data_IF_997573530418
#
_entry.id   IF_997573530418
#
_cell.length_a   1.000
_cell.length_b   1.000
_cell.length_c   1.000
_cell.angle_alpha   90.00
_cell.angle_beta   90.00
_cell.angle_gamma   90.00
#
_symmetry.space_group_name_H-M   'P 1'
#
loop_
_entity.id
_entity.type
_entity.pdbx_description
1 polymer ?
#
# COMPACT_ATOMS: atom_id res chain seq x y z
N UNK A 1 0.63 2.28 12.34
CA UNK A 1 0.36 1.69 11.36
C UNK A 1 1.48 1.04 10.25
N UNK A 2 2.60 1.47 10.15
CA UNK A 2 3.52 1.25 9.46
C UNK A 2 4.68 -0.45 9.97
N UNK A 3 4.63 -0.15 11.61
CA UNK A 3 4.77 -1.51 12.28
C UNK A 3 4.10 -2.70 11.74
N UNK A 4 2.93 -2.11 12.02
CA UNK A 4 2.07 -3.45 11.97
C UNK A 4 1.88 -4.13 10.39
N UNK A 5 1.96 -3.04 9.47
CA UNK A 5 2.13 -3.79 8.26
C UNK A 5 3.08 -4.41 7.94
N UNK A 6 4.61 -4.46 8.81
CA UNK A 6 5.66 -4.73 8.49
C UNK A 6 5.45 -6.59 9.12
N UNK A 7 4.66 -6.57 10.00
CA UNK A 7 4.85 -7.66 10.71
C UNK A 7 4.50 -8.53 10.17
N UNK A 8 2.68 -8.03 9.55
CA UNK A 8 2.21 -9.00 8.60
C UNK A 8 2.77 -9.50 7.45
N UNK A 9 3.85 -8.65 6.98
CA UNK A 9 4.32 -9.14 5.57
C UNK A 9 5.56 -9.87 6.19
N UNK A 10 6.17 -9.95 7.19
CA UNK A 10 7.02 -11.12 7.44
C UNK A 10 6.46 -12.44 7.75
N UNK A 11 5.19 -12.32 8.71
CA UNK A 11 4.23 -13.66 8.13
C UNK A 11 3.83 -14.01 7.29
N UNK A 12 3.12 -13.30 6.00
CA UNK A 12 3.03 -13.73 5.01
C UNK A 12 3.88 -14.13 4.02
N UNK A 13 5.21 -13.85 3.78
CA UNK A 13 6.30 -13.92 3.51
C UNK A 13 6.88 -15.05 4.01
N UNK A 14 6.79 -15.59 5.33
CA UNK A 14 7.09 -16.41 5.80
C UNK A 14 7.07 -18.08 5.72
N UNK A 15 7.90 -18.85 4.91
CA UNK A 15 7.68 -20.13 4.48
C UNK A 15 7.12 -21.19 5.70
N UNK A 16 7.54 -20.66 6.66
CA UNK A 16 7.52 -21.63 7.94
C UNK A 16 6.96 -20.54 9.33
N UNK A 17 5.64 -20.96 10.10
CA UNK A 17 5.46 -20.63 11.23
C UNK A 17 6.44 -20.43 12.34
N UNK A 18 7.76 -20.85 11.74
CA UNK A 18 8.78 -20.73 12.77
C UNK A 18 8.98 -19.21 13.39
N UNK A 19 8.67 -18.68 14.57
CA UNK A 19 9.05 -17.46 14.60
C UNK A 19 7.97 -16.89 15.08
N UNK A 20 6.82 -17.28 14.58
CA UNK A 20 5.24 -17.15 14.73
C UNK A 20 4.93 -16.02 16.53
N UNK A 21 5.42 -17.02 17.18
CA UNK A 21 5.51 -16.41 19.03
C UNK A 21 6.34 -15.13 19.01
N UNK A 22 7.79 -14.96 18.12
CA UNK A 22 8.46 -13.66 18.24
C UNK A 22 7.32 -12.79 17.93
N UNK A 23 6.86 -12.80 16.66
CA UNK A 23 6.05 -11.74 15.93
C UNK A 23 4.74 -11.48 16.57
N UNK A 24 4.40 -12.43 16.64
CA UNK A 24 2.86 -12.13 17.97
C UNK A 24 3.24 -11.48 19.41
N UNK A 25 4.58 -11.55 19.92
CA UNK A 25 5.13 -10.52 21.03
C UNK A 25 5.25 -9.11 20.61
N UNK A 26 5.95 -9.32 19.64
CA UNK A 26 6.30 -7.69 19.01
C UNK A 26 4.71 -7.12 18.53
N UNK A 27 3.71 -7.62 18.20
CA UNK A 27 2.50 -7.34 17.66
C UNK A 27 2.12 -6.40 19.11
N UNK A 28 1.95 -7.05 20.00
CA UNK A 28 0.89 -6.92 21.49
C UNK A 28 2.07 -5.66 21.99
N UNK A 29 3.25 -5.48 21.64
CA UNK A 29 3.58 -4.23 21.98
C UNK A 29 3.54 -3.34 21.58
N UNK A 30 2.67 -3.49 20.14
CA UNK A 30 2.52 -2.15 19.59
C UNK A 30 1.20 -1.56 19.93
N UNK A 31 0.89 -0.24 20.34
CA UNK A 31 0.10 0.46 20.60
C UNK A 31 -1.16 0.29 19.34
N UNK A 32 -2.88 0.26 19.71
CA UNK A 32 -3.82 0.14 18.77
C UNK A 32 -3.65 1.59 18.03
N UNK A 33 -4.31 1.67 16.88
CA UNK A 33 -4.31 2.51 15.93
C UNK A 33 -5.42 3.87 16.15
N UNK A 34 -5.58 5.17 16.23
CA UNK A 34 -6.67 5.94 16.38
C UNK A 34 -7.92 5.48 15.92
N UNK A 35 -8.03 4.65 14.68
CA UNK A 35 -8.73 4.24 13.70
C UNK A 35 -9.20 3.21 14.07
N UNK A 36 -10.07 3.25 14.76
CA UNK A 36 -10.64 1.46 15.04
C UNK A 36 -10.85 0.45 13.85
N UNK A 37 -11.99 1.31 12.76
CA UNK A 37 -11.80 0.23 11.56
C UNK A 37 -10.78 0.07 11.12
N UNK A 38 -9.76 0.78 10.82
CA UNK A 38 -8.11 0.74 9.84
C UNK A 38 -7.31 -0.71 10.75
N UNK A 39 -7.88 -0.55 12.31
CA UNK A 39 -7.47 -1.53 13.29
C UNK A 39 -7.73 -2.85 13.13
N UNK A 40 -9.36 -2.98 12.78
CA UNK A 40 -10.10 -4.41 12.76
C UNK A 40 -9.44 -4.72 11.40
N UNK A 41 -8.87 -4.19 10.59
CA UNK A 41 -8.65 -4.74 8.70
C UNK A 41 -7.57 -4.85 9.32
N UNK A 42 -6.42 -4.32 9.70
CA UNK A 42 -4.84 -4.66 10.04
C UNK A 42 -4.89 -5.60 11.01
N UNK A 43 -5.55 -5.78 11.98
CA UNK A 43 -5.77 -7.01 12.94
C UNK A 43 -6.15 -8.17 12.30
N UNK A 44 -7.26 -7.93 10.98
CA UNK A 44 -8.16 -9.19 10.39
C UNK A 44 -6.89 -10.05 9.28
N UNK A 45 -5.82 -9.07 8.96
CA UNK A 45 -4.98 -9.58 8.03
C UNK A 45 -3.33 -10.16 8.88
N UNK A 46 -3.61 -9.28 9.75
CA UNK A 46 -2.56 -10.14 10.99
C UNK A 46 -3.00 -11.85 10.99
N UNK A 47 -4.23 -11.80 11.86
CA UNK A 47 -4.62 -13.52 11.94
C UNK A 47 -5.01 -14.20 11.08
N UNK A 48 -4.94 -13.65 9.55
CA UNK A 48 -4.82 -14.45 8.80
C UNK A 48 -3.67 -14.86 8.25
N UNK A 49 -2.64 -14.11 8.42
CA UNK A 49 -1.51 -14.77 8.12
C UNK A 49 -0.55 -15.11 9.27
N UNK A 50 -1.02 -15.20 10.74
CA UNK A 50 -1.10 -16.36 11.60
C UNK A 50 -1.71 -17.98 11.15
N UNK A 51 -2.73 -17.65 10.63
CA UNK A 51 -3.36 -19.35 10.07
C UNK A 51 -2.80 -19.99 8.99
N UNK A 52 -1.40 -19.16 8.65
CA UNK A 52 -1.36 -19.86 7.05
C UNK A 52 -1.42 -20.13 6.12
N UNK A 53 -2.68 -19.36 6.40
CA UNK A 53 -3.29 -18.34 4.39
C UNK A 53 -2.20 -17.93 3.78
N UNK A 54 -1.13 -17.88 3.16
CA UNK A 54 -0.13 -16.97 2.49
C UNK A 54 -1.08 -16.36 1.55
N UNK A 55 -1.69 -15.64 0.91
CA UNK A 55 -2.46 -14.68 0.30
C UNK A 55 -1.18 -14.12 -0.56
N UNK A 56 -0.11 -14.98 -1.08
CA UNK A 56 0.73 -13.94 -2.04
C UNK A 56 -0.10 -14.27 -3.24
N UNK A 57 -1.31 -12.99 -3.38
CA UNK A 57 -2.04 -13.36 -5.03
C UNK A 57 -0.95 -12.24 -6.14
N UNK A 58 -1.01 -12.47 -6.96
CA UNK A 58 -0.87 -11.70 -7.85
C UNK A 58 -2.02 -10.54 -7.85
N UNK A 59 -3.28 -10.17 -7.20
CA UNK A 59 -3.61 -9.12 -7.15
C UNK A 59 -3.28 -8.14 -5.98
N UNK A 60 -2.16 -8.47 -4.91
CA UNK A 60 -1.73 -7.79 -3.90
C UNK A 60 -0.85 -7.13 -4.65
N UNK A 61 0.16 -7.93 -5.45
CA UNK A 61 1.25 -7.28 -6.23
C UNK A 61 0.61 -6.13 -7.34
N UNK A 62 -0.64 -6.60 -8.02
CA UNK A 62 -0.64 -5.51 -8.69
C UNK A 62 -1.47 -4.10 -8.38
N UNK A 63 -2.22 -4.16 -6.95
CA UNK A 63 -2.61 -3.39 -5.97
C UNK A 63 -1.60 -1.96 -5.71
N UNK A 64 -0.29 -2.75 -5.13
CA UNK A 64 0.73 -2.30 -4.94
C UNK A 64 0.99 -1.46 -6.00
N UNK A 65 1.51 -1.81 -7.08
CA UNK A 65 2.24 -1.23 -7.99
C UNK A 65 0.94 -0.42 -8.48
N UNK A 66 -0.12 -0.22 -8.56
CA UNK A 66 -1.04 1.14 -9.00
C UNK A 66 -0.94 1.94 -7.97
N UNK A 67 -0.77 1.14 -6.43
CA UNK A 67 -0.36 2.56 -5.82
C UNK A 67 0.29 3.24 -5.53
N UNK A 68 1.79 3.06 -5.61
CA UNK A 68 3.11 3.31 -5.84
C UNK A 68 2.98 4.28 -7.39
N UNK A 69 1.87 3.72 -8.56
CA UNK A 69 1.80 4.85 -9.46
C UNK A 69 1.18 5.91 -9.00
N UNK A 70 -0.28 5.72 -8.52
CA UNK A 70 -0.48 6.86 -8.03
C UNK A 70 -0.25 7.79 -7.50
N UNK A 71 0.71 7.38 -6.30
CA UNK A 71 1.55 8.35 -5.48
C UNK A 71 2.40 9.10 -6.55
N UNK A 72 3.30 8.47 -7.22
CA UNK A 72 4.06 9.32 -8.54
C UNK A 72 3.67 10.08 -9.47
N UNK A 73 2.03 9.77 -9.83
CA UNK A 73 1.77 11.04 -10.08
C UNK A 73 0.97 12.27 -9.72
N UNK A 74 0.60 11.88 -7.82
CA UNK A 74 0.36 13.01 -7.13
C UNK A 74 1.76 13.80 -6.55
N UNK A 75 2.61 12.77 -6.35
CA UNK A 75 4.13 13.46 -6.18
C UNK A 75 4.87 14.44 -7.00
N UNK A 76 4.38 14.22 -8.39
CA UNK A 76 4.84 14.71 -9.96
C UNK A 76 6.39 14.30 -10.25
N UNK A 77 6.73 13.12 -9.73
CA UNK A 77 7.89 12.22 -10.37
C UNK A 77 7.82 11.64 -11.26
N UNK A 78 8.55 11.15 -11.75
CA UNK A 78 8.92 10.18 -13.17
C UNK A 78 8.18 8.49 -12.67
N UNK A 79 7.47 7.55 -13.20
CA UNK A 79 7.33 6.11 -13.21
C UNK A 79 8.13 5.44 -13.72
N UNK A 80 8.52 4.26 -13.30
CA UNK A 80 9.58 3.65 -14.06
C UNK A 80 8.94 3.00 -15.13
N UNK A 81 10.08 2.73 -16.05
CA UNK A 81 9.77 2.76 -17.62
C UNK A 81 8.35 1.63 -17.99
N UNK A 82 8.78 0.19 -16.97
CA UNK A 82 7.60 -0.89 -16.50
C UNK A 82 5.96 -0.23 -16.61
N UNK A 83 6.42 0.79 -15.79
CA UNK A 83 4.88 1.45 -15.66
C UNK A 83 4.14 2.44 -16.16
N UNK A 84 4.86 2.82 -17.15
CA UNK A 84 4.73 4.16 -18.00
C UNK A 84 3.44 4.00 -18.96
N UNK A 85 2.49 2.85 -19.43
CA UNK A 85 1.86 2.33 -19.43
C UNK A 85 0.22 2.34 -18.92
N UNK A 86 0.68 2.53 -17.88
CA UNK A 86 -0.04 2.15 -16.45
C UNK A 86 -0.20 3.83 -16.25
N UNK A 87 0.58 4.43 -16.36
CA UNK A 87 0.74 5.95 -16.01
C UNK A 87 -0.20 6.68 -17.12
N UNK A 88 -0.14 6.62 -17.95
CA UNK A 88 -0.67 6.69 -19.23
C UNK A 88 -2.09 6.45 -19.11
N UNK A 89 -2.34 5.46 -18.78
CA UNK A 89 -3.93 5.10 -18.93
C UNK A 89 -4.45 5.79 -17.65
N UNK A 90 -4.06 5.85 -16.86
CA UNK A 90 -4.90 6.26 -15.52
C UNK A 90 -5.06 7.79 -15.76
N UNK A 91 -3.59 8.71 -15.90
CA UNK A 91 -3.91 9.92 -16.63
C UNK A 91 -5.35 10.10 -17.38
N UNK A 92 -5.19 9.05 -19.01
CA UNK A 92 -6.29 9.76 -19.46
C UNK A 92 -7.73 9.36 -19.04
N UNK A 93 -8.20 8.15 -18.07
CA UNK A 93 -9.12 7.74 -17.18
C UNK A 93 -9.46 8.75 -16.24
N UNK A 94 -8.63 9.65 -15.63
CA UNK A 94 -8.81 10.55 -15.10
C UNK A 94 -9.61 12.05 -15.33
N UNK A 95 -8.89 12.14 -16.45
CA UNK A 95 -9.24 13.01 -17.49
C UNK A 95 -10.26 13.26 -18.11
N UNK A 96 -10.91 11.42 -18.39
CA UNK A 96 -11.77 11.48 -19.13
C UNK A 96 -13.28 11.17 -18.30
N UNK A 97 -13.06 10.73 -16.89
CA UNK A 97 -13.69 11.20 -15.41
C UNK A 97 -14.04 12.75 -14.86
N UNK A 98 -12.74 13.68 -15.74
CA UNK A 98 -13.17 15.13 -15.26
C UNK A 98 -14.39 15.64 -16.43
N UNK A 99 -13.91 15.32 -17.82
CA UNK A 99 -15.00 15.59 -18.95
C UNK A 99 -16.32 15.17 -18.81
N UNK A 100 -16.36 13.67 -18.27
CA UNK A 100 -17.69 13.39 -18.22
C UNK A 100 -18.74 13.60 -17.42
N UNK A 101 -18.38 14.79 -16.30
CA UNK A 101 -19.48 15.34 -15.91
C UNK A 101 -20.00 14.26 -14.53
N UNK A 102 -19.23 13.52 -14.02
CA UNK A 102 -19.03 12.46 -13.19
C UNK A 102 -19.02 13.21 -11.76
N UNK A 103 -18.82 13.51 -10.72
CA UNK A 103 -18.88 14.02 -9.63
C UNK A 103 -17.40 13.87 -9.34
N UNK A 104 -16.51 14.88 -10.02
CA UNK A 104 -15.17 15.22 -9.94
C UNK A 104 -15.08 15.04 -8.54
N UNK A 105 -13.76 13.87 -7.90
CA UNK A 105 -13.06 14.24 -6.96
C UNK A 105 -12.39 15.28 -7.25
N UNK A 106 -12.91 16.83 -7.98
CA UNK A 106 -12.13 18.01 -7.99
C UNK A 106 -11.42 18.62 -7.19
N UNK A 107 -11.72 17.97 -6.15
CA UNK A 107 -11.36 18.85 -4.84
C UNK A 107 -10.80 17.70 -3.18
N UNK A 108 -10.69 16.30 -4.22
CA UNK A 108 -10.02 15.83 -3.27
C UNK A 108 -8.54 16.34 -3.02
N UNK A 109 -7.97 16.77 -1.62
CA UNK A 109 -6.86 17.65 -1.59
C UNK A 109 -5.89 16.34 -1.79
N UNK A 110 -4.52 16.72 -2.85
CA UNK A 110 -3.75 15.93 -2.68
C UNK A 110 -2.96 15.10 -1.85
N UNK A 111 -3.31 15.59 -0.41
CA UNK A 111 -2.94 15.11 0.72
C UNK A 111 -3.91 13.79 1.61
N UNK A 112 -5.18 14.44 1.34
CA UNK A 112 -6.59 13.40 1.63
C UNK A 112 -6.07 11.90 0.55
N UNK A 113 -5.87 12.04 -0.62
CA UNK A 113 -5.30 10.69 -1.51
C UNK A 113 -4.14 10.24 -0.96
N UNK A 114 -3.28 11.07 -0.92
CA UNK A 114 -2.14 10.62 0.07
C UNK A 114 -2.06 9.85 0.54
N UNK A 115 -2.82 10.12 2.11
CA UNK A 115 -3.21 9.47 3.05
C UNK A 115 -3.92 8.14 3.04
N UNK A 116 -5.00 8.68 1.82
CA UNK A 116 -5.53 6.88 1.61
C UNK A 116 -4.68 6.16 0.74
N UNK A 117 -4.01 6.81 0.25
CA UNK A 117 -2.98 5.43 -0.96
C UNK A 117 -2.02 5.14 0.64
N UNK A 118 -1.63 5.50 1.35
CA UNK A 118 -0.83 4.90 2.52
C UNK A 118 -1.39 4.17 3.33
N UNK A 119 -2.78 4.48 3.49
CA UNK A 119 -3.61 3.87 4.45
C UNK A 119 -3.78 2.42 3.75
N UNK A 120 -4.26 2.52 2.34
CA UNK A 120 -4.45 1.63 1.35
C UNK A 120 -3.00 0.22 1.12
N UNK A 121 -1.53 0.99 1.59
CA UNK A 121 -0.34 0.62 0.95
C UNK A 121 -0.30 -0.41 2.52
N UNK A 122 -0.67 -0.31 3.37
CA UNK A 122 -0.10 -0.93 4.50
C UNK A 122 -1.41 -1.91 5.02
N UNK A 123 -2.63 -1.79 4.51
CA UNK A 123 -3.22 -2.87 4.38
C UNK A 123 -4.13 -3.58 3.39
N UNK A 124 -2.80 -3.32 2.08
CA UNK A 124 -2.40 -4.49 1.32
C UNK A 124 -1.77 -5.63 1.89
N UNK A 125 -2.03 -7.20 1.52
CA UNK A 125 -1.32 -8.31 1.61
C UNK A 125 0.03 -7.86 1.32
N UNK A 126 0.75 -8.87 1.69
CA UNK A 126 2.68 -9.09 0.65
C UNK A 126 2.60 -9.03 -0.81
N UNK A 127 3.32 -8.21 -1.42
CA UNK A 127 3.37 -8.47 -2.74
C UNK A 127 4.75 -10.42 -2.79
N UNK A 128 4.91 -10.74 -3.34
CA UNK A 128 6.20 -11.83 -3.64
C UNK A 128 8.07 -10.95 -2.93
N UNK A 129 8.78 -11.68 -2.05
CA UNK A 129 9.42 -11.33 -1.56
C UNK A 129 10.32 -10.81 -2.73
N UNK A 130 10.30 -11.46 -3.88
CA UNK A 130 11.14 -11.15 -5.14
C UNK A 130 11.06 -9.36 -5.30
N UNK A 131 10.02 -9.38 -5.49
CA UNK A 131 9.20 -7.74 -5.43
C UNK A 131 8.84 -7.44 -4.66
N UNK A 132 8.82 -7.41 -3.07
CA UNK A 132 8.68 -6.58 -1.98
C UNK A 132 9.52 -4.76 -1.91
N UNK A 133 10.92 -5.42 -1.91
CA UNK A 133 11.74 -4.97 -2.03
C UNK A 133 11.88 -3.38 -2.90
N UNK A 134 11.67 -3.46 -4.24
CA UNK A 134 11.38 -3.42 -5.05
C UNK A 134 9.95 -1.82 -5.27
N UNK A 135 8.98 -1.96 -4.56
CA UNK A 135 7.66 -1.59 -4.73
C UNK A 135 8.00 -0.81 -3.29
N UNK A 136 8.42 -0.96 -2.45
CA UNK A 136 8.88 -0.45 -1.13
C UNK A 136 9.79 0.52 -1.16
N UNK A 137 11.28 0.32 -2.15
CA UNK A 137 11.45 1.43 -2.82
C UNK A 137 10.72 2.49 -3.37
N UNK A 138 10.46 2.22 -4.51
CA UNK A 138 9.14 3.06 -5.17
C UNK A 138 8.40 3.99 -4.41
N UNK A 139 7.98 2.90 -3.38
CA UNK A 139 6.56 3.89 -2.82
C UNK A 139 7.27 5.49 -1.50
N UNK A 140 8.49 4.80 -0.76
CA UNK A 140 8.72 5.37 -0.14
C UNK A 140 9.75 6.31 -0.79
N UNK A 141 10.04 6.66 -2.25
CA UNK A 141 10.65 7.65 -3.03
C UNK A 141 9.01 8.34 -3.91
N UNK A 142 8.23 8.05 -3.57
CA UNK A 142 7.01 8.62 -4.01
C UNK A 142 6.20 9.13 -2.77
N UNK A 143 6.42 8.80 -1.72
CA UNK A 143 6.02 9.42 -0.79
C UNK A 143 6.91 10.79 -0.32
N UNK A 144 8.41 10.63 0.06
CA UNK A 144 9.15 11.71 0.39
C UNK A 144 9.42 12.69 -0.81
N UNK A 145 9.25 12.48 -2.02
CA UNK A 145 8.87 13.87 -3.04
C UNK A 145 8.08 14.18 -2.67
N UNK A 146 6.11 13.60 -2.73
CA UNK A 146 5.16 14.08 -2.36
C UNK A 146 5.26 15.17 -1.00
N UNK A 147 6.13 14.66 0.16
CA UNK A 147 5.77 15.24 1.69
C UNK A 147 7.10 16.45 1.69
N UNK A 148 8.54 16.38 0.60
CA UNK A 148 9.12 17.86 0.33
C UNK A 148 8.55 18.57 -0.30
N UNK A 149 7.81 18.29 -0.96
CA UNK A 149 7.22 19.38 -1.82
C UNK A 149 5.86 20.04 -1.34
N UNK A 150 5.37 19.62 0.37
CA UNK A 150 4.17 20.45 0.83
C UNK A 150 4.95 21.74 1.49
#
# INVERSE_FOLDING_TARGET
MKQKAALCVELEQAETVDGLSTVQAAWAEIPPLENADLEAVIEQRFQQACTGDPKLSGEALKNKENLCLRLEILAGIDSPPDAAKARLAYQVARLSAAMGGGDIEESREPQVEAEEIEQSWYLSGAAPSDQTARLEQRFRKACEAFYLRK
#
